data_IF_359273268367
#
_entry.id   IF_359273268367
#
_cell.length_a   1.000
_cell.length_b   1.000
_cell.length_c   1.000
_cell.angle_alpha   90.00
_cell.angle_beta   90.00
_cell.angle_gamma   90.00
#
_symmetry.space_group_name_H-M   'P 1'
#
loop_
_entity.id
_entity.type
_entity.pdbx_description
1 polymer ?
#
# COMPACT_ATOMS: atom_id res chain seq x y z
N UNK A 1 -4.79 2.42 0.16
CA UNK A 1 -4.44 1.44 -0.01
C UNK A 1 -3.83 0.63 0.70
N UNK A 2 -3.98 -1.21 0.45
CA UNK A 2 -3.83 -2.04 1.66
C UNK A 2 -2.75 -3.23 0.84
N UNK A 3 -1.75 -3.68 0.95
CA UNK A 3 -0.93 -4.96 0.39
C UNK A 3 -1.20 -6.14 1.60
N UNK A 4 -0.53 -7.02 1.13
CA UNK A 4 -0.26 -7.80 2.15
C UNK A 4 1.13 -7.51 3.48
N UNK A 5 0.29 -7.64 4.72
CA UNK A 5 0.99 -7.32 5.91
C UNK A 5 2.60 -7.55 5.84
N UNK A 6 2.80 -8.61 5.95
CA UNK A 6 4.26 -9.49 5.97
C UNK A 6 5.12 -8.62 4.89
N UNK A 7 4.38 -8.62 3.71
CA UNK A 7 5.21 -8.12 2.64
C UNK A 7 5.77 -6.51 2.92
N UNK A 8 4.71 -5.87 3.77
CA UNK A 8 4.66 -4.10 4.36
C UNK A 8 5.84 -3.79 4.98
N UNK A 9 5.48 -4.42 6.45
CA UNK A 9 6.57 -4.92 7.36
C UNK A 9 7.99 -4.83 7.16
N UNK A 10 8.19 -6.10 6.12
CA UNK A 10 9.56 -6.41 5.73
C UNK A 10 10.22 -5.35 4.82
N UNK A 11 9.18 -4.50 4.22
CA UNK A 11 9.54 -3.97 2.66
C UNK A 11 10.19 -2.19 3.81
N UNK A 12 9.62 -2.13 4.69
CA UNK A 12 9.32 -0.97 5.68
C UNK A 12 11.12 -1.16 5.97
N UNK A 13 10.99 -2.23 6.76
CA UNK A 13 12.58 -2.46 7.54
C UNK A 13 13.87 -2.57 6.44
N UNK A 14 13.56 -3.40 5.30
CA UNK A 14 14.75 -3.32 4.40
C UNK A 14 15.09 -1.86 3.53
N UNK A 15 13.36 -0.66 3.73
CA UNK A 15 13.76 0.46 3.12
C UNK A 15 14.57 1.50 4.01
N UNK A 16 15.07 1.06 5.40
CA UNK A 16 15.68 2.32 5.97
C UNK A 16 15.76 3.22 5.74
N UNK A 17 14.38 3.89 6.21
CA UNK A 17 13.83 5.27 6.04
C UNK A 17 14.67 5.86 7.17
N UNK A 18 15.79 6.59 6.47
CA UNK A 18 16.79 7.73 7.56
C UNK A 18 16.17 8.69 8.42
N UNK A 19 15.14 9.20 8.07
CA UNK A 19 14.31 10.35 8.63
C UNK A 19 13.17 9.71 9.47
N UNK A 20 13.26 8.70 9.65
CA UNK A 20 11.98 7.78 10.16
C UNK A 20 12.57 7.03 11.51
N UNK A 21 12.86 7.23 13.08
CA UNK A 21 13.32 6.49 13.33
C UNK A 21 12.55 5.34 14.21
N UNK A 22 10.95 5.26 13.80
CA UNK A 22 10.35 3.80 13.94
C UNK A 22 10.18 2.81 13.05
N UNK A 23 11.02 3.40 11.70
CA UNK A 23 11.42 2.12 10.68
C UNK A 23 12.89 1.63 10.85
N UNK A 24 13.83 1.85 12.01
CA UNK A 24 14.32 0.73 12.64
C UNK A 24 14.43 -0.11 13.25
N UNK A 25 13.71 -0.53 13.97
CA UNK A 25 13.16 -2.03 14.68
C UNK A 25 11.62 -2.56 13.81
N UNK A 26 11.65 -3.97 13.82
CA UNK A 26 10.15 -4.41 13.38
C UNK A 26 9.14 -4.45 14.13
N UNK A 27 8.91 -4.33 15.47
CA UNK A 27 8.78 -4.43 16.95
C UNK A 27 7.74 -2.75 16.34
N UNK A 28 8.26 -1.38 16.46
CA UNK A 28 8.00 -0.40 16.17
C UNK A 28 7.19 -0.35 15.27
N UNK A 29 7.78 -0.60 13.72
CA UNK A 29 7.13 -0.60 12.62
C UNK A 29 5.49 -1.39 12.54
N UNK A 30 5.29 -2.23 14.19
CA UNK A 30 4.35 -3.06 14.24
C UNK A 30 3.59 -2.16 14.88
N UNK A 31 3.67 -1.73 15.88
CA UNK A 31 3.59 -0.81 16.75
C UNK A 31 2.60 0.42 16.19
N UNK A 32 3.73 0.94 14.78
CA UNK A 32 2.99 2.11 13.93
C UNK A 32 1.80 2.04 13.20
N UNK A 33 2.08 0.31 12.35
CA UNK A 33 0.91 -0.13 11.90
C UNK A 33 -0.24 -0.45 12.66
N UNK A 34 0.09 -1.11 13.97
CA UNK A 34 -1.23 -1.22 14.55
C UNK A 34 -2.02 -0.11 15.02
N UNK A 35 -1.19 1.17 15.37
CA UNK A 35 -2.00 2.21 16.03
C UNK A 35 -2.36 3.19 14.70
N UNK A 36 -1.81 2.83 13.49
CA UNK A 36 -2.87 3.89 11.93
C UNK A 36 -4.21 2.51 11.67
N UNK A 37 -3.77 1.60 11.84
CA UNK A 37 -5.05 0.56 11.53
C UNK A 37 -5.99 0.94 12.49
N UNK A 38 -5.92 0.98 13.95
CA UNK A 38 -7.10 1.75 15.14
C UNK A 38 -7.60 2.90 14.64
N UNK A 39 -6.49 3.94 14.38
CA UNK A 39 -7.26 5.39 13.46
C UNK A 39 -7.99 5.24 12.22
N UNK A 40 -7.15 4.15 11.63
CA UNK A 40 -8.53 3.76 10.71
C UNK A 40 -9.52 3.57 10.38
N UNK A 41 -10.06 2.52 11.56
CA UNK A 41 -10.71 2.12 11.71
C UNK A 41 -12.00 2.68 12.56
N UNK A 42 -11.79 3.77 13.49
CA UNK A 42 -12.12 4.51 14.01
C UNK A 42 -12.72 5.39 13.37
N UNK A 43 -11.85 6.03 11.99
CA UNK A 43 -12.72 6.68 11.06
C UNK A 43 -13.94 6.49 10.34
N UNK A 44 -13.26 4.75 9.70
CA UNK A 44 -13.63 4.33 8.90
C UNK A 44 -15.57 3.91 9.57
N UNK A 45 -15.20 3.52 10.70
CA UNK A 45 -16.78 3.56 11.64
C UNK A 45 -17.71 4.59 12.05
N UNK A 46 -16.75 6.21 11.64
CA UNK A 46 -17.75 7.31 11.65
C UNK A 46 -18.07 7.97 10.63
N UNK A 47 -17.04 7.46 9.61
CA UNK A 47 -16.98 7.64 8.41
C UNK A 47 -17.43 7.37 7.55
N UNK A 48 -18.11 6.16 7.17
CA UNK A 48 -17.97 4.98 5.77
C UNK A 48 -18.41 5.01 4.73
N UNK A 49 -18.66 6.82 4.35
CA UNK A 49 -18.38 6.78 3.31
C UNK A 49 -17.67 7.99 2.21
N UNK A 50 -16.63 8.54 3.78
CA UNK A 50 -15.50 8.91 3.38
C UNK A 50 -14.01 7.77 3.29
N UNK A 51 -14.08 7.34 3.73
CA UNK A 51 -13.03 5.67 3.26
C UNK A 51 -13.45 4.98 2.86
N UNK A 52 -12.79 4.85 1.52
CA UNK A 52 -12.49 3.32 0.57
C UNK A 52 -11.33 2.48 0.68
N UNK A 53 -11.76 1.26 0.80
CA UNK A 53 -10.07 0.24 0.66
C UNK A 53 -9.74 0.01 -0.51
N UNK A 54 -8.72 0.35 -0.56
CA UNK A 54 -8.39 -0.21 -2.35
C UNK A 54 -7.08 -1.20 -2.34
N UNK A 55 -7.62 -2.70 -2.60
CA UNK A 55 -6.24 -3.76 -2.62
C UNK A 55 -5.19 -3.36 -3.85
N UNK A 56 -3.61 -3.36 -3.45
CA UNK A 56 -3.18 -3.18 -4.05
C UNK A 56 -3.03 -4.24 -5.22
N UNK A 57 -3.24 -5.17 -4.77
CA UNK A 57 -3.18 -6.59 -6.12
C UNK A 57 -4.56 -5.98 -6.63
N UNK A 58 -5.99 -6.24 -6.42
CA UNK A 58 -6.82 -5.54 -7.55
C UNK A 58 -6.61 -4.60 -8.09
N UNK A 59 -5.90 -3.75 -7.97
CA UNK A 59 -5.48 -2.52 -8.72
C UNK A 59 -4.07 -3.09 -10.02
N UNK A 60 -3.49 -3.90 -9.58
CA UNK A 60 -2.56 -4.29 -10.71
C UNK A 60 -3.45 -5.22 -11.53
N UNK A 61 -3.88 -6.00 -11.06
CA UNK A 61 -4.29 -7.23 -11.73
C UNK A 61 -5.53 -6.43 -12.61
N UNK A 62 -6.42 -5.84 -12.22
CA UNK A 62 -7.88 -5.47 -12.44
C UNK A 62 -7.77 -3.98 -12.51
N UNK A 63 -6.70 -3.29 -13.14
CA UNK A 63 -6.74 -1.89 -13.10
C UNK A 63 -7.76 -0.73 -13.60
N UNK A 64 -8.32 -1.21 -14.82
CA UNK A 64 -9.27 -0.71 -15.45
C UNK A 64 -10.97 -0.48 -14.18
N UNK A 65 -11.17 -1.37 -14.09
CA UNK A 65 -12.42 -2.03 -13.16
C UNK A 65 -11.85 -1.59 -11.99
N UNK A 66 -10.80 -0.97 -11.08
CA UNK A 66 -10.41 -0.94 -9.79
C UNK A 66 -10.20 0.73 -10.09
N UNK A 67 -9.64 1.03 -10.87
CA UNK A 67 -9.68 2.53 -11.37
C UNK A 67 -11.39 3.21 -11.68
N UNK A 68 -11.70 2.66 -12.44
CA UNK A 68 -13.32 3.32 -12.47
C UNK A 68 -13.96 3.39 -10.93
N UNK A 69 -14.23 2.11 -9.97
CA UNK A 69 -14.71 2.38 -8.97
C UNK A 69 -14.02 3.22 -7.62
N UNK A 70 -12.83 3.77 -8.00
CA UNK A 70 -11.79 4.66 -7.68
C UNK A 70 -12.42 6.22 -7.71
N UNK A 71 -12.75 6.58 -9.24
CA UNK A 71 -12.99 7.56 -9.39
C UNK A 71 -14.82 7.35 -9.23
N UNK A 72 -15.34 6.49 -9.39
CA UNK A 72 -17.07 6.63 -8.70
C UNK A 72 -17.17 7.24 -7.50
N UNK A 73 -16.42 6.63 -6.34
CA UNK A 73 -15.97 6.65 -5.21
C UNK A 73 -15.97 8.63 -4.79
N UNK A 74 -15.19 8.92 -5.83
CA UNK A 74 -14.57 10.85 -5.89
C UNK A 74 -14.88 11.02 -6.19
N UNK A 75 -16.81 10.71 -6.77
CA UNK A 75 -17.69 11.57 -7.84
C UNK A 75 -16.85 12.77 -8.75
N UNK A 76 -15.88 11.82 -9.37
CA UNK A 76 -14.64 12.22 -10.85
C UNK A 76 -15.05 11.07 -12.56
N UNK A 77 -15.11 11.81 -13.02
CA UNK A 77 -15.68 11.51 -14.61
C UNK A 77 -14.21 10.62 -14.39
N UNK A 78 -14.43 9.29 -15.01
CA UNK A 78 -13.50 8.44 -14.97
C UNK A 78 -13.36 8.96 -16.95
N UNK A 79 -11.90 8.30 -17.29
CA UNK A 79 -11.86 8.15 -18.84
C UNK A 79 -10.61 7.14 -18.71
N UNK A 80 -10.34 6.66 -20.19
CA UNK A 80 -9.50 5.46 -20.57
C UNK A 80 -8.03 6.01 -19.91
N UNK A 81 -7.50 7.54 -20.54
CA UNK A 81 -6.44 8.00 -20.10
C UNK A 81 -5.97 8.10 -18.94
N UNK A 82 -6.52 7.59 -17.49
CA UNK A 82 -5.90 7.71 -16.90
C UNK A 82 -5.00 5.96 -16.20
N UNK A 83 -5.49 5.25 -17.48
CA UNK A 83 -4.28 4.14 -17.51
C UNK A 83 -2.92 4.22 -18.36
N UNK A 84 -3.35 5.58 -19.37
CA UNK A 84 -1.89 5.50 -20.23
C UNK A 84 -1.07 6.61 -19.14
N UNK A 85 -1.10 6.88 -17.50
CA UNK A 85 -0.48 7.90 -16.92
C UNK A 85 1.28 7.64 -17.18
N UNK A 86 1.85 6.56 -17.65
CA UNK A 86 3.32 6.23 -17.49
C UNK A 86 4.06 7.04 -19.19
N UNK A 87 2.80 7.49 -20.16
CA UNK A 87 3.13 8.18 -21.31
C UNK A 87 3.20 9.23 -20.99
N UNK A 88 3.05 9.75 -20.00
CA UNK A 88 2.75 11.22 -19.56
C UNK A 88 4.59 11.87 -19.40
N UNK A 89 4.81 12.50 -20.22
CA UNK A 89 6.69 13.07 -20.19
C UNK A 89 6.77 14.05 -19.12
N UNK A 90 5.50 14.70 -18.36
CA UNK A 90 5.55 16.13 -17.90
C UNK A 90 5.44 15.31 -16.23
N UNK A 91 5.79 14.20 -15.77
CA UNK A 91 5.16 13.57 -14.18
C UNK A 91 6.89 14.20 -13.21
N UNK A 92 6.19 15.00 -13.03
CA UNK A 92 7.52 15.46 -11.82
C UNK A 92 7.25 14.64 -10.63
N UNK A 93 7.87 14.24 -10.00
CA UNK A 93 8.33 13.38 -8.45
C UNK A 93 9.05 13.28 -7.91
N UNK A 94 9.13 14.19 -6.79
CA UNK A 94 10.35 14.88 -5.48
C UNK A 94 10.74 13.08 -4.93
N UNK A 95 10.11 11.71 -5.09
CA UNK A 95 10.16 11.22 -4.52
C UNK A 95 11.31 9.88 -5.44
N UNK A 96 11.55 8.66 -4.33
CA UNK A 96 12.27 7.37 -5.06
C UNK A 96 11.70 7.17 -6.10
N UNK A 97 10.57 7.31 -5.71
CA UNK A 97 9.20 6.10 -6.86
C UNK A 97 8.97 6.82 -8.97
N UNK A 98 10.08 8.06 -8.68
CA UNK A 98 10.18 8.89 -10.04
C UNK A 98 10.48 8.25 -11.01
N UNK A 99 10.86 6.82 -11.41
CA UNK A 99 10.85 5.65 -12.46
C UNK A 99 10.44 4.95 -12.45
N UNK A 100 8.95 4.11 -11.06
CA UNK A 100 8.34 3.31 -11.19
C UNK A 100 7.46 4.23 -11.59
N UNK A 101 6.87 5.77 -11.17
CA UNK A 101 5.45 5.92 -11.50
C UNK A 101 5.65 5.79 -13.47
N UNK A 102 6.30 5.85 -14.24
CA UNK A 102 7.15 5.72 -16.11
C UNK A 102 7.02 4.90 -16.16
N UNK A 103 6.37 3.48 -15.43
CA UNK A 103 6.31 1.97 -15.74
C UNK A 103 4.73 1.45 -16.08
N UNK A 104 4.42 0.99 -17.22
CA UNK A 104 2.60 0.35 -16.74
C UNK A 104 2.99 -0.39 -15.47
N UNK A 105 1.53 -0.27 -15.02
CA UNK A 105 1.04 -0.78 -13.88
C UNK A 105 1.26 -2.69 -13.95
N UNK A 106 2.56 -3.37 -13.80
CA UNK A 106 2.60 -4.68 -13.84
C UNK A 106 1.96 -5.49 -12.65
N UNK A 107 1.78 -6.98 -12.90
CA UNK A 107 1.18 -7.56 -12.32
C UNK A 107 2.81 -8.25 -11.23
N UNK A 108 2.83 -7.97 -10.35
CA UNK A 108 4.20 -8.29 -9.71
C UNK A 108 3.48 -9.53 -8.42
N UNK A 109 3.36 -10.71 -9.49
CA UNK A 109 3.16 -12.10 -8.93
C UNK A 109 4.03 -12.89 -7.68
N UNK A 110 5.40 -12.33 -7.99
CA UNK A 110 6.65 -12.55 -6.92
C UNK A 110 6.04 -12.04 -5.57
N UNK A 111 5.67 -13.03 -4.54
CA UNK A 111 5.83 -12.55 -2.96
C UNK A 111 7.03 -12.12 -2.78
N UNK A 112 7.27 -11.18 -2.35
CA UNK A 112 9.35 -11.25 -2.48
C UNK A 112 9.67 -11.23 -1.14
N UNK A 113 8.89 -11.35 -0.14
CA UNK A 113 9.59 -11.46 0.92
C UNK A 113 9.39 -12.62 1.58
N UNK A 114 8.77 -13.82 1.05
CA UNK A 114 8.05 -15.02 1.58
C UNK A 114 9.29 -15.32 2.59
N UNK A 115 10.24 -15.73 2.29
CA UNK A 115 11.53 -16.66 2.65
C UNK A 115 12.01 -15.79 4.16
N UNK A 116 11.19 -14.06 4.08
CA UNK A 116 11.62 -13.62 5.48
C UNK A 116 10.73 -13.43 6.48
N UNK A 117 9.35 -14.45 6.09
CA UNK A 117 7.97 -14.47 6.96
C UNK A 117 8.09 -15.26 8.11
N UNK A 118 9.44 -16.23 8.36
CA UNK A 118 9.43 -16.42 9.41
C UNK A 118 9.87 -15.77 10.87
N UNK A 119 10.88 -14.85 10.44
CA UNK A 119 11.07 -13.67 11.13
C UNK A 119 10.11 -12.95 12.22
N UNK A 120 8.82 -12.78 11.70
CA UNK A 120 7.37 -12.48 11.97
C UNK A 120 6.63 -13.67 12.77
N UNK A 121 6.94 -15.05 13.18
CA UNK A 121 5.96 -15.75 13.30
C UNK A 121 5.80 -15.59 14.85
N UNK A 122 6.42 -15.26 15.90
CA UNK A 122 6.29 -15.43 17.25
C UNK A 122 5.87 -13.51 17.25
N UNK A 123 5.40 -12.65 16.54
CA UNK A 123 5.15 -11.62 16.62
C UNK A 123 3.67 -11.35 16.53
N UNK A 124 3.01 -12.55 15.79
CA UNK A 124 1.83 -12.19 15.36
C UNK A 124 1.40 -13.22 16.60
N UNK A 125 1.52 -13.40 17.43
CA UNK A 125 0.76 -13.83 18.81
C UNK A 125 0.27 -12.77 19.47
N UNK A 126 1.26 -11.71 19.17
CA UNK A 126 0.79 -10.10 19.65
C UNK A 126 0.19 -9.24 19.01
N UNK A 127 0.08 -9.47 17.71
CA UNK A 127 -0.20 -8.78 16.28
C UNK A 127 -0.83 -9.71 15.48
N UNK A 128 -2.20 -10.29 16.07
CA UNK A 128 -3.06 -10.98 15.50
C UNK A 128 -3.62 -10.48 13.99
N UNK A 129 -3.71 -9.09 13.48
CA UNK A 129 -3.45 -8.85 12.30
C UNK A 129 -2.57 -9.19 10.96
N UNK A 130 -1.31 -9.40 11.09
CA UNK A 130 -0.14 -9.92 10.97
C UNK A 130 -0.21 -12.02 9.96
N UNK A 131 -1.18 -12.39 10.91
CA UNK A 131 -1.83 -13.31 10.47
C UNK A 131 -1.77 -13.37 8.47
#
# INVERSE_FOLDING_TARGET
TYRDSKDAVISIYQSMLSELSWTYSVESILDYIENYRNIINYFKKKYPENIMDIDLKNLTENSEKTSKKIFDFCKLNWSKKVLDYYKRDNLFTKTISSTQIRKKIGINNQVKYNNYYYLLNDLQRKYKWLS
#
